data_IF_477181903859
#
_entry.id   IF_477181903859
#
_cell.length_a   1.000
_cell.length_b   1.000
_cell.length_c   1.000
_cell.angle_alpha   90.00
_cell.angle_beta   90.00
_cell.angle_gamma   90.00
#
_symmetry.space_group_name_H-M   'P 1'
#
loop_
_entity.id
_entity.type
_entity.pdbx_description
1 polymer ?
#
# COMPACT_ATOMS: atom_id res chain seq x y z
N UNK A 1 -8.18 42.86 49.47
CA UNK A 1 -7.58 42.53 48.59
C UNK A 1 -6.96 40.73 48.39
N UNK A 2 -7.14 40.89 47.24
CA UNK A 2 -6.77 39.27 46.52
C UNK A 2 -6.96 37.90 47.54
N UNK A 3 -8.26 37.33 47.13
CA UNK A 3 -8.28 35.56 47.76
C UNK A 3 -7.92 35.61 46.07
N UNK A 4 -7.00 34.00 46.24
CA UNK A 4 -6.31 33.06 45.17
C UNK A 4 -7.20 31.80 45.05
N UNK A 5 -7.99 32.03 44.45
CA UNK A 5 -8.81 30.68 43.93
C UNK A 5 -8.20 29.64 42.86
N UNK A 6 -8.13 28.30 43.71
CA UNK A 6 -8.11 27.07 43.05
C UNK A 6 -8.28 27.07 41.88
N UNK A 7 -7.23 26.56 40.39
CA UNK A 7 -7.42 26.28 39.27
C UNK A 7 -8.44 25.56 39.28
N UNK A 8 -10.03 25.79 38.80
CA UNK A 8 -10.91 25.05 38.38
C UNK A 8 -11.14 25.21 36.81
N UNK A 9 -10.96 24.76 35.69
CA UNK A 9 -10.95 24.79 34.25
C UNK A 9 -11.49 23.01 33.94
N UNK A 10 -12.44 21.91 34.77
CA UNK A 10 -12.85 20.79 34.13
C UNK A 10 -13.67 21.37 32.71
N UNK A 11 -13.21 21.96 31.79
CA UNK A 11 -14.09 21.98 30.10
C UNK A 11 -13.54 20.12 29.73
N UNK A 12 -14.91 19.64 29.72
CA UNK A 12 -14.90 18.72 29.03
C UNK A 12 -15.08 19.41 27.97
N UNK A 13 -13.88 19.43 27.04
CA UNK A 13 -14.26 20.29 25.32
C UNK A 13 -14.57 18.98 24.64
N UNK A 14 -15.64 18.87 24.54
CA UNK A 14 -16.65 18.21 22.85
C UNK A 14 -15.79 18.97 21.67
N UNK A 15 -14.70 18.54 21.15
CA UNK A 15 -13.86 18.66 20.05
C UNK A 15 -14.93 18.23 19.28
N UNK A 16 -16.03 19.12 18.86
CA UNK A 16 -16.84 18.99 17.32
C UNK A 16 -15.82 18.99 16.00
N UNK A 17 -16.07 17.09 16.38
CA UNK A 17 -14.88 16.52 15.29
C UNK A 17 -14.57 16.91 13.80
N UNK A 18 -16.25 17.43 13.33
CA UNK A 18 -16.89 18.15 11.83
C UNK A 18 -15.80 19.70 11.71
N UNK A 19 -15.85 19.97 13.02
CA UNK A 19 -15.11 21.38 12.35
C UNK A 19 -13.69 21.94 13.25
N UNK A 20 -12.77 21.10 13.49
CA UNK A 20 -11.65 21.14 14.07
C UNK A 20 -10.66 20.30 12.92
N UNK A 21 -9.51 21.26 12.66
CA UNK A 21 -8.29 20.49 11.98
C UNK A 21 -7.77 19.16 12.89
N UNK A 22 -7.94 18.04 11.63
CA UNK A 22 -7.21 17.12 12.40
C UNK A 22 -6.03 17.06 12.60
N UNK A 23 -5.08 17.49 12.24
CA UNK A 23 -3.49 17.88 12.48
C UNK A 23 -3.26 18.87 13.99
N UNK A 24 -3.80 20.25 14.46
CA UNK A 24 -3.73 20.71 14.92
C UNK A 24 -4.74 20.95 16.36
N UNK A 25 -6.07 20.65 15.94
CA UNK A 25 -7.00 20.68 16.82
C UNK A 25 -7.51 21.93 16.75
N UNK A 26 -6.99 23.08 16.15
CA UNK A 26 -7.99 23.95 16.06
C UNK A 26 -8.99 24.36 15.35
N UNK A 27 -10.03 25.09 15.98
CA UNK A 27 -11.44 25.31 15.12
C UNK A 27 -11.05 25.63 13.71
N UNK A 28 -12.04 25.23 12.39
CA UNK A 28 -11.81 25.80 11.07
C UNK A 28 -12.78 26.53 10.98
N UNK A 29 -12.17 27.43 10.45
CA UNK A 29 -13.05 28.82 9.67
C UNK A 29 -13.84 28.10 8.28
N UNK A 30 -13.91 29.07 7.45
CA UNK A 30 -14.86 29.06 6.30
C UNK A 30 -14.39 27.90 5.30
N UNK A 31 -13.16 27.91 5.22
CA UNK A 31 -12.33 27.19 4.42
C UNK A 31 -11.28 26.18 4.80
N UNK A 32 -10.92 25.25 4.70
CA UNK A 32 -9.95 24.29 4.94
C UNK A 32 -9.53 23.45 3.63
N UNK A 33 -8.82 22.47 4.08
CA UNK A 33 -8.48 21.34 2.97
C UNK A 33 -8.58 20.22 3.57
N UNK A 34 -9.00 18.97 2.55
CA UNK A 34 -9.86 17.85 2.92
C UNK A 34 -8.24 17.14 2.46
N UNK A 35 -8.38 15.71 2.74
CA UNK A 35 -7.51 14.73 2.31
C UNK A 35 -8.43 13.81 2.02
N UNK A 36 -7.58 12.91 1.00
CA UNK A 36 -8.64 11.57 0.31
C UNK A 36 -9.15 10.62 1.15
N UNK A 37 -9.65 10.77 3.03
CA UNK A 37 -10.40 10.40 3.79
C UNK A 37 -11.63 11.27 4.08
N UNK A 38 -11.28 12.20 3.80
CA UNK A 38 -12.96 12.97 4.26
C UNK A 38 -12.19 13.99 5.70
N UNK A 39 -10.74 13.67 6.07
CA UNK A 39 -10.18 14.52 7.11
C UNK A 39 -10.26 16.14 6.88
N UNK A 40 -10.91 16.88 7.33
CA UNK A 40 -10.29 18.76 7.43
C UNK A 40 -9.31 19.31 7.98
N UNK A 41 -8.24 20.20 7.43
CA UNK A 41 -7.23 20.50 8.29
C UNK A 41 -7.27 22.06 7.55
N UNK A 42 -6.13 22.88 8.57
CA UNK A 42 -5.98 23.90 8.47
C UNK A 42 -5.91 24.35 6.95
N UNK A 43 -5.61 25.58 6.20
CA UNK A 43 -4.99 25.64 4.99
C UNK A 43 -3.65 26.22 5.45
N UNK A 44 -3.32 26.50 6.76
CA UNK A 44 -1.58 26.44 6.83
C UNK A 44 -1.13 25.12 6.88
N UNK A 45 -1.49 24.13 6.72
CA UNK A 45 -0.90 23.39 6.35
C UNK A 45 -0.75 22.33 4.79
N UNK A 46 -1.49 23.57 4.12
CA UNK A 46 -1.95 22.83 2.64
C UNK A 46 -0.25 22.62 2.05
N UNK A 47 0.43 23.40 2.44
CA UNK A 47 2.09 23.15 2.10
C UNK A 47 2.92 22.14 2.78
N UNK A 48 2.43 21.58 3.92
CA UNK A 48 3.50 20.55 4.31
C UNK A 48 3.47 19.30 3.71
N UNK A 49 4.42 18.67 4.46
CA UNK A 49 4.46 17.05 3.97
C UNK A 49 3.45 16.40 3.73
N UNK A 50 2.78 15.49 2.79
CA UNK A 50 1.64 15.01 3.11
C UNK A 50 1.84 13.22 2.91
N UNK A 51 0.98 12.61 3.75
CA UNK A 51 1.15 10.84 3.89
C UNK A 51 0.49 10.53 2.44
N UNK A 52 1.98 9.34 2.06
CA UNK A 52 2.04 8.92 0.55
C UNK A 52 0.75 7.96 0.64
N UNK A 53 -0.71 7.59 1.65
CA UNK A 53 -1.50 6.99 1.26
C UNK A 53 -2.70 7.85 1.48
N UNK A 54 -2.86 8.76 2.10
CA UNK A 54 -4.08 9.47 2.16
C UNK A 54 -3.95 11.12 1.81
N UNK A 55 -2.74 11.93 1.89
CA UNK A 55 -2.57 12.89 1.08
C UNK A 55 -2.66 14.19 2.66
N UNK A 56 -3.13 13.20 4.08
CA UNK A 56 -3.01 13.89 5.13
C UNK A 56 -1.90 15.11 5.47
N UNK A 57 -1.74 16.52 5.52
CA UNK A 57 0.00 17.41 6.28
C UNK A 57 -0.07 16.33 6.97
N UNK A 58 1.22 16.70 7.12
CA UNK A 58 2.42 15.54 8.12
C UNK A 58 3.29 16.64 9.10
N UNK A 59 3.17 16.99 10.68
CA UNK A 59 4.49 17.33 11.10
C UNK A 59 5.25 16.46 11.32
N UNK A 60 6.50 16.35 10.96
CA UNK A 60 7.80 15.51 11.42
C UNK A 60 7.27 14.08 11.21
N UNK A 61 6.78 13.16 10.59
CA UNK A 61 6.65 11.78 10.46
C UNK A 61 7.75 11.03 10.83
N UNK A 62 7.52 10.02 11.68
CA UNK A 62 8.08 9.13 12.70
C UNK A 62 8.87 8.03 11.42
N UNK A 63 8.10 7.84 10.19
CA UNK A 63 8.27 7.00 9.18
C UNK A 63 8.47 8.04 8.31
N UNK A 64 8.14 9.25 7.96
CA UNK A 64 8.73 10.37 6.88
C UNK A 64 7.54 9.94 5.72
N UNK A 65 6.92 9.12 5.74
CA UNK A 65 6.14 8.59 4.45
C UNK A 65 4.81 9.04 4.95
N UNK A 66 4.25 8.53 6.21
CA UNK A 66 2.68 8.62 6.83
C UNK A 66 2.06 9.08 8.14
N UNK A 67 1.40 9.43 7.72
CA UNK A 67 0.33 10.16 8.50
C UNK A 67 0.12 9.74 10.02
N UNK A 68 0.21 10.09 11.29
CA UNK A 68 -0.23 9.14 12.27
C UNK A 68 -1.20 8.04 12.12
N UNK A 69 -2.51 8.14 11.74
CA UNK A 69 -3.95 7.64 11.63
C UNK A 69 -3.53 6.27 10.48
N UNK A 70 -2.69 6.56 9.52
CA UNK A 70 -2.08 5.35 8.18
C UNK A 70 -1.19 4.80 8.99
N UNK A 71 -0.26 5.42 10.09
CA UNK A 71 1.09 4.46 10.64
C UNK A 71 0.72 3.73 11.87
N UNK A 72 -0.80 3.77 12.53
CA UNK A 72 -1.11 3.09 13.27
C UNK A 72 -1.58 2.28 12.88
N UNK A 73 -1.78 1.86 11.27
CA UNK A 73 -1.95 0.05 11.59
C UNK A 73 -0.59 -0.29 10.33
N UNK A 74 0.43 0.02 11.06
CA UNK A 74 1.79 -0.08 9.80
C UNK A 74 2.48 -1.54 10.40
N UNK A 75 3.16 -2.59 9.49
CA UNK A 75 3.75 -3.43 10.01
C UNK A 75 5.23 -3.36 10.54
N UNK A 76 5.38 -3.16 11.32
CA UNK A 76 6.71 -2.76 12.33
C UNK A 76 7.60 -3.63 12.79
N UNK A 77 6.80 -5.07 12.94
CA UNK A 77 7.41 -6.39 13.71
C UNK A 77 7.30 -7.69 13.05
N UNK A 78 7.81 -8.45 13.48
CA UNK A 78 7.88 -9.80 12.83
C UNK A 78 6.52 -10.27 13.50
N UNK A 79 6.06 -9.40 14.87
CA UNK A 79 4.63 -10.34 15.45
C UNK A 79 3.15 -9.87 14.20
N UNK A 80 3.77 -8.47 14.21
CA UNK A 80 2.83 -7.82 13.21
C UNK A 80 2.64 -8.72 11.92
N UNK A 81 3.67 -9.07 11.13
CA UNK A 81 4.22 -9.67 10.09
C UNK A 81 3.47 -11.02 10.32
N UNK A 82 3.70 -11.91 11.04
CA UNK A 82 2.96 -13.31 11.30
C UNK A 82 1.06 -13.47 11.51
N UNK A 83 0.85 -11.69 12.35
CA UNK A 83 -0.58 -12.05 12.16
C UNK A 83 -1.13 -11.64 11.13
N UNK A 84 -0.51 -10.75 9.93
CA UNK A 84 -1.44 -9.99 9.05
C UNK A 84 -1.45 -10.81 7.69
N UNK A 85 -0.17 -11.59 7.58
CA UNK A 85 0.12 -12.40 6.45
C UNK A 85 -1.06 -13.42 5.92
N UNK A 86 -1.55 -14.08 7.34
CA UNK A 86 -3.01 -14.81 6.93
C UNK A 86 -4.15 -14.88 6.00
N UNK A 87 -4.18 -12.88 6.35
CA UNK A 87 -5.33 -12.08 5.54
C UNK A 87 -4.85 -12.18 4.37
N UNK A 88 -3.59 -11.80 3.57
CA UNK A 88 -3.15 -11.77 2.36
C UNK A 88 -3.04 -13.13 1.54
N UNK A 89 -2.80 -14.13 2.24
CA UNK A 89 -2.58 -15.13 1.86
C UNK A 89 -4.23 -15.29 1.17
N UNK A 90 -4.94 -15.50 2.40
CA UNK A 90 -6.50 -15.84 2.02
C UNK A 90 -6.89 -15.02 0.54
N UNK A 91 -6.59 -13.77 0.78
CA UNK A 91 -6.81 -13.32 -0.32
C UNK A 91 -6.53 -13.75 -1.79
N UNK A 92 -5.36 -13.88 -2.00
CA UNK A 92 -4.52 -14.48 -3.12
C UNK A 92 -5.34 -15.84 -3.64
N UNK A 93 -5.51 -16.96 -2.57
CA UNK A 93 -6.30 -18.23 -2.54
C UNK A 93 -7.61 -18.06 -3.25
N UNK A 94 -8.47 -16.76 -3.23
CA UNK A 94 -9.72 -16.71 -3.20
C UNK A 94 -9.43 -16.06 -4.71
N UNK A 95 -8.56 -15.70 -5.31
CA UNK A 95 -8.43 -15.44 -6.81
C UNK A 95 -7.24 -16.41 -7.47
N UNK A 96 -7.30 -17.29 -6.79
CA UNK A 96 -6.52 -18.83 -7.87
C UNK A 96 -5.15 -18.69 -7.48
N UNK A 97 -4.75 -17.44 -7.20
CA UNK A 97 -3.03 -17.41 -7.06
C UNK A 97 -2.83 -18.42 -5.51
N UNK A 98 -2.69 -19.56 -6.01
CA UNK A 98 -1.88 -20.29 -4.91
C UNK A 98 -0.34 -20.76 -5.48
N UNK A 99 0.09 -20.25 -4.57
CA UNK A 99 1.44 -20.89 -4.62
C UNK A 99 1.73 -22.12 -4.06
N UNK A 100 2.30 -22.88 -5.41
CA UNK A 100 3.28 -24.39 -4.96
C UNK A 100 3.62 -24.60 -3.93
N UNK A 101 5.14 -24.17 -3.68
CA UNK A 101 6.10 -23.73 -2.65
C UNK A 101 5.81 -22.95 -1.88
N UNK A 102 4.91 -22.85 -0.67
CA UNK A 102 5.60 -21.71 0.23
C UNK A 102 6.45 -20.99 0.74
N UNK A 103 6.67 -19.35 0.27
CA UNK A 103 7.51 -19.15 0.41
C UNK A 103 7.92 -17.79 1.79
N UNK A 104 9.13 -17.83 2.43
CA UNK A 104 9.53 -16.66 3.70
C UNK A 104 9.12 -15.62 3.24
N UNK A 105 8.37 -14.53 4.01
CA UNK A 105 7.87 -13.28 3.57
C UNK A 105 8.84 -13.00 5.07
N UNK A 106 9.40 -12.00 4.93
CA UNK A 106 9.99 -10.63 5.95
C UNK A 106 9.79 -9.65 5.59
N UNK A 107 10.03 -8.82 6.56
CA UNK A 107 10.29 -7.01 6.55
C UNK A 107 12.06 -6.79 6.26
N UNK A 108 11.75 -5.94 5.45
CA UNK A 108 13.44 -5.31 5.86
C UNK A 108 13.37 -3.37 6.05
N UNK A 109 14.29 -2.73 5.61
CA UNK A 109 14.55 -1.50 6.06
C UNK A 109 14.53 -0.92 4.77
N UNK A 110 14.23 0.14 4.23
CA UNK A 110 14.57 1.26 2.53
C UNK A 110 15.58 0.72 1.99
N UNK A 111 16.52 0.66 3.07
CA UNK A 111 18.50 0.71 2.35
C UNK A 111 18.53 -0.72 2.34
N UNK A 112 18.27 -1.98 2.65
CA UNK A 112 18.15 -3.23 2.69
C UNK A 112 17.73 -3.31 1.30
N UNK A 113 16.21 -2.82 0.92
CA UNK A 113 15.46 -2.93 -0.18
C UNK A 113 16.12 -2.45 -1.86
N UNK A 114 16.73 -0.88 -1.06
CA UNK A 114 17.30 -0.86 -2.44
C UNK A 114 18.43 -0.97 -2.86
N UNK A 115 19.35 -1.54 -2.20
CA UNK A 115 20.18 -2.52 -2.16
C UNK A 115 20.17 -3.72 -2.46
N UNK A 116 18.99 -4.52 -2.43
CA UNK A 116 18.74 -5.70 -3.35
C UNK A 116 18.23 -5.42 -4.63
N UNK A 117 18.02 -4.20 -5.12
CA UNK A 117 17.23 -4.11 -6.54
C UNK A 117 18.17 -3.37 -7.28
N UNK A 118 19.32 -2.68 -6.96
CA UNK A 118 19.98 -1.55 -7.37
C UNK A 118 19.50 -0.73 -7.49
N UNK A 119 18.64 -0.05 -6.68
CA UNK A 119 17.75 1.00 -6.93
C UNK A 119 18.72 2.20 -5.67
N UNK A 120 18.25 3.90 -6.26
CA UNK A 120 18.64 4.27 -5.10
C UNK A 120 17.26 5.34 -4.32
N UNK A 121 17.33 5.63 -3.35
CA UNK A 121 16.24 6.68 -2.97
C UNK A 121 14.60 6.29 -1.73
N UNK A 122 14.98 4.83 -1.85
CA UNK A 122 13.83 4.17 -0.61
C UNK A 122 12.46 4.12 -1.31
N UNK A 123 12.48 3.98 -2.97
CA UNK A 123 11.03 4.02 -3.47
C UNK A 123 10.62 2.73 -3.84
N UNK A 124 11.81 1.85 -3.54
CA UNK A 124 11.29 0.21 -2.75
C UNK A 124 10.51 -0.51 -1.76
N UNK A 125 9.37 -0.69 -2.60
CA UNK A 125 8.47 -1.36 -1.20
C UNK A 125 8.53 -3.01 -1.02
N UNK A 126 8.59 -4.01 -2.14
CA UNK A 126 8.92 -5.14 -1.99
C UNK A 126 10.06 -5.65 -3.05
N UNK A 127 10.47 -6.73 -2.63
CA UNK A 127 11.74 -7.63 -3.60
C UNK A 127 11.29 -9.10 -3.36
N UNK A 128 11.05 -9.53 -4.46
CA UNK A 128 10.75 -10.99 -5.04
C UNK A 128 12.41 -11.48 -4.46
N UNK A 129 12.98 -12.21 -3.91
CA UNK A 129 14.74 -12.83 -3.96
C UNK A 129 14.34 -14.13 -4.85
N UNK A 130 15.65 -13.98 -5.91
CA UNK A 130 15.83 -15.30 -7.19
C UNK A 130 16.69 -15.97 -6.80
N UNK A 131 17.09 -17.37 -7.19
CA UNK A 131 18.60 -18.20 -7.21
C UNK A 131 18.07 -18.85 -7.84
N UNK A 132 19.08 -18.86 -8.68
CA UNK A 132 19.08 -19.45 -9.69
C UNK A 132 17.62 -19.92 -10.52
N UNK A 133 17.82 -18.52 -10.70
CA UNK A 133 15.79 -18.54 -11.14
C UNK A 133 14.54 -18.98 -10.41
N UNK A 134 14.71 -19.52 -9.92
CA UNK A 134 13.86 -19.75 -8.52
C UNK A 134 13.53 -19.18 -7.50
N UNK A 135 12.58 -18.23 -7.28
CA UNK A 135 12.23 -17.75 -6.20
C UNK A 135 11.97 -18.31 -4.49
N UNK A 136 13.07 -17.44 -3.65
CA UNK A 136 13.28 -18.16 -2.30
C UNK A 136 12.55 -17.37 -1.06
N UNK A 137 12.39 -16.10 -1.59
CA UNK A 137 11.83 -15.36 -0.70
C UNK A 137 11.34 -13.90 -1.00
N UNK A 138 10.31 -13.45 -0.20
CA UNK A 138 9.89 -11.78 -0.06
C UNK A 138 10.24 -11.06 0.90
N UNK A 139 10.65 -9.89 0.57
CA UNK A 139 11.31 -9.05 1.63
C UNK A 139 10.31 -7.66 1.90
N UNK A 140 9.69 -6.65 2.35
CA UNK A 140 8.61 -5.50 2.23
C UNK A 140 9.05 -4.86 3.24
N UNK A 141 9.24 -3.36 3.01
CA UNK A 141 9.62 -2.25 3.75
C UNK A 141 8.87 -2.30 4.74
N UNK A 142 9.66 -2.76 6.34
CA UNK A 142 8.70 -1.93 7.13
C UNK A 142 8.13 -0.76 7.39
N UNK A 143 6.97 -0.47 8.40
CA UNK A 143 6.87 0.75 8.49
C UNK A 143 5.72 0.91 7.46
N UNK A 144 4.95 0.43 6.37
CA UNK A 144 4.41 0.32 5.58
C UNK A 144 2.66 -0.19 6.39
N UNK A 145 1.83 1.26 6.20
CA UNK A 145 0.32 0.97 6.71
C UNK A 145 -0.39 -0.65 5.96
N UNK A 146 -0.85 -1.20 6.61
CA UNK A 146 -1.29 -2.72 6.19
C UNK A 146 -1.96 -2.58 4.75
N UNK A 147 -2.76 -1.72 4.36
CA UNK A 147 -2.87 -1.97 3.18
C UNK A 147 -2.17 -1.63 2.06
N UNK A 148 -1.54 -0.76 2.02
CA UNK A 148 -0.35 -0.78 1.44
C UNK A 148 0.93 -1.75 1.49
N UNK A 149 0.99 -2.50 2.81
CA UNK A 149 1.69 -3.76 2.46
C UNK A 149 1.24 -5.10 2.37
N UNK A 150 -0.12 -4.70 2.34
CA UNK A 150 -0.68 -6.02 1.62
C UNK A 150 -0.58 -6.49 0.47
N UNK A 151 -0.91 -4.80 -0.33
CA UNK A 151 -0.87 -4.90 -2.00
C UNK A 151 0.51 -5.30 -2.55
N UNK A 152 1.22 -4.60 -1.45
CA UNK A 152 2.89 -4.71 -2.18
C UNK A 152 3.26 -6.36 -1.66
N UNK A 153 3.02 -7.39 -0.34
CA UNK A 153 2.93 -8.66 -1.09
C UNK A 153 1.91 -9.07 -1.52
N UNK A 154 0.90 -9.10 -2.21
CA UNK A 154 0.38 -9.90 -3.20
C UNK A 154 0.52 -9.63 -4.71
N UNK A 155 1.31 -8.04 -4.63
CA UNK A 155 2.39 -7.78 -5.66
C UNK A 155 3.33 -8.73 -5.93
N UNK A 156 4.26 -8.98 -4.91
CA UNK A 156 5.56 -9.48 -5.16
C UNK A 156 5.12 -11.22 -4.64
N UNK A 157 4.13 -11.83 -4.35
CA UNK A 157 3.53 -13.36 -4.47
C UNK A 157 3.14 -13.59 -6.19
N UNK A 158 2.61 -12.64 -6.52
CA UNK A 158 2.12 -13.09 -8.26
C UNK A 158 3.94 -13.22 -8.83
N UNK A 159 5.14 -12.70 -8.79
CA UNK A 159 6.26 -12.71 -9.27
C UNK A 159 6.30 -14.10 -9.00
N UNK A 160 6.18 -14.43 -7.93
CA UNK A 160 6.84 -15.88 -7.02
C UNK A 160 6.14 -16.92 -7.92
N UNK A 161 4.52 -16.55 -8.05
CA UNK A 161 3.40 -17.42 -8.55
C UNK A 161 3.90 -17.63 -9.94
N UNK A 162 4.22 -16.77 -10.69
CA UNK A 162 4.52 -17.11 -12.37
C UNK A 162 5.95 -17.70 -12.08
N UNK A 163 7.09 -17.69 -11.82
CA UNK A 163 8.12 -18.44 -11.32
C UNK A 163 7.42 -20.25 -11.63
N UNK A 164 6.80 -20.15 -10.34
CA UNK A 164 6.51 -21.40 -9.85
C UNK A 164 5.59 -22.18 -10.51
N UNK A 165 4.75 -21.37 -11.57
CA UNK A 165 3.90 -22.30 -13.14
C UNK A 165 4.55 -22.30 -14.18
N UNK A 166 5.61 -21.66 -14.53
CA UNK A 166 6.67 -22.20 -15.56
C UNK A 166 6.07 -21.36 -16.64
N UNK A 167 6.18 -20.29 -16.47
CA UNK A 167 5.68 -19.37 -17.47
C UNK A 167 6.66 -19.28 -18.33
N UNK A 168 6.69 -18.84 -19.39
CA UNK A 168 7.63 -18.03 -20.40
C UNK A 168 8.30 -16.58 -20.00
N UNK A 169 9.41 -16.47 -20.22
CA UNK A 169 9.87 -15.31 -19.60
C UNK A 169 9.19 -13.86 -20.14
N UNK A 170 8.56 -13.50 -19.89
CA UNK A 170 7.44 -12.32 -19.96
C UNK A 170 8.08 -10.86 -20.21
N UNK A 171 7.31 -9.96 -21.38
CA UNK A 171 8.19 -8.30 -21.24
C UNK A 171 7.58 -8.00 -20.04
N UNK A 172 8.92 -7.11 -19.23
CA UNK A 172 8.65 -6.36 -17.88
C UNK A 172 7.21 -5.69 -17.71
N UNK A 173 6.75 -4.89 -18.49
CA UNK A 173 5.38 -4.68 -18.26
C UNK A 173 3.75 -5.85 -18.45
N UNK A 174 4.54 -6.59 -19.32
CA UNK A 174 3.43 -7.68 -18.94
C UNK A 174 3.50 -8.25 -17.74
N UNK A 175 4.64 -8.87 -16.91
CA UNK A 175 4.71 -9.09 -15.98
C UNK A 175 4.40 -8.10 -14.63
N UNK A 176 4.75 -7.20 -14.51
CA UNK A 176 4.55 -6.27 -13.73
C UNK A 176 3.15 -5.97 -13.87
N UNK A 177 2.56 -5.33 -15.17
CA UNK A 177 0.99 -5.22 -14.87
C UNK A 177 0.20 -6.55 -14.45
N UNK A 178 0.60 -7.70 -14.64
CA UNK A 178 0.01 -8.88 -13.61
C UNK A 178 0.02 -8.69 -12.32
N UNK A 179 1.26 -8.43 -11.71
CA UNK A 179 1.49 -7.83 -10.07
C UNK A 179 0.46 -7.02 -9.65
N UNK A 180 0.56 -6.23 -10.31
CA UNK A 180 -0.05 -4.08 -9.88
C UNK A 180 -1.82 -5.34 -10.20
N UNK A 181 -2.12 -5.69 -10.81
CA UNK A 181 -3.40 -6.21 -10.91
C UNK A 181 -3.91 -6.96 -10.11
N UNK A 182 -2.86 -8.30 -9.81
CA UNK A 182 -3.24 -8.72 -8.59
C UNK A 182 -3.28 -8.50 -7.33
N UNK A 183 -2.38 -7.17 -6.86
CA UNK A 183 -2.44 -6.60 -6.04
C UNK A 183 -3.74 -5.64 -5.91
N UNK A 184 -4.10 -5.18 -7.15
CA UNK A 184 -5.70 -4.38 -6.91
C UNK A 184 -6.42 -5.25 -6.62
N UNK A 185 -6.64 -6.45 -7.28
CA UNK A 185 -7.94 -7.20 -6.83
C UNK A 185 -7.37 -8.03 -5.35
N UNK A 186 -6.43 -8.00 -4.93
CA UNK A 186 -6.02 -8.04 -3.45
C UNK A 186 -7.45 -7.05 -2.63
N UNK A 187 -6.87 -5.56 -2.96
CA UNK A 187 -7.44 -4.61 -2.43
C UNK A 187 -8.81 -4.08 -2.37
N UNK A 188 -9.13 -4.47 -3.79
CA UNK A 188 -10.64 -4.43 -4.15
C UNK A 188 -11.61 -5.20 -3.18
N UNK A 189 -10.69 -6.64 -2.49
CA UNK A 189 -11.47 -6.78 -1.31
C UNK A 189 -11.61 -6.62 -0.02
N UNK A 190 -10.64 -5.73 0.33
CA UNK A 190 -10.60 -4.79 1.52
C UNK A 190 -11.55 -4.27 1.70
N UNK A 191 -11.91 -4.33 3.17
CA UNK A 191 -13.09 -3.29 3.64
C UNK A 191 -12.61 -1.98 4.66
N UNK A 192 -11.38 -1.68 4.33
CA UNK A 192 -10.40 -0.46 4.79
C UNK A 192 -10.58 0.76 3.58
N UNK A 193 -11.75 1.69 3.65
CA UNK A 193 -11.31 2.97 2.94
C UNK A 193 -9.69 3.35 2.30
N UNK A 194 -8.87 2.91 3.11
CA UNK A 194 -7.43 3.30 2.52
C UNK A 194 -7.45 2.41 1.40
N UNK A 195 -7.26 1.11 1.33
CA UNK A 195 -7.76 0.07 -0.28
C UNK A 195 -7.72 0.73 -1.23
N UNK A 196 -9.06 1.85 -1.42
CA UNK A 196 -9.24 2.43 -2.36
C UNK A 196 -8.45 2.97 -3.09
N UNK A 197 -7.95 3.93 -1.54
CA UNK A 197 -6.69 5.18 -1.95
C UNK A 197 -5.54 4.44 -2.82
N UNK A 198 -5.05 3.17 -1.99
CA UNK A 198 -4.02 2.73 -2.97
C UNK A 198 -4.32 2.52 -4.29
N UNK A 199 -5.47 1.62 -4.05
CA UNK A 199 -6.17 1.70 -5.68
C UNK A 199 -6.06 3.02 -7.10
N UNK A 200 -6.72 4.08 -6.22
CA UNK A 200 -6.32 5.08 -7.13
C UNK A 200 -5.15 5.27 -7.71
N UNK A 201 -4.13 5.55 -6.61
CA UNK A 201 -3.09 5.69 -6.78
C UNK A 201 -2.02 4.66 -8.18
N UNK A 202 -2.57 3.42 -8.01
CA UNK A 202 -2.08 2.58 -8.82
C UNK A 202 -2.41 2.80 -10.08
N UNK A 203 -3.64 3.18 -10.58
CA UNK A 203 -4.30 3.90 -11.50
C UNK A 203 -4.10 4.91 -12.07
N UNK A 204 -3.72 5.96 -11.24
CA UNK A 204 -2.95 7.37 -11.88
C UNK A 204 -2.08 7.61 -12.02
N UNK A 205 -1.03 6.47 -11.48
CA UNK A 205 0.51 6.36 -11.51
C UNK A 205 1.13 6.64 -13.11
N UNK A 206 1.51 7.75 -13.30
CA UNK A 206 2.38 7.67 -14.98
C UNK A 206 3.52 7.18 -14.97
N UNK A 207 3.91 6.10 -14.15
CA UNK A 207 5.17 5.24 -14.69
C UNK A 207 4.84 4.18 -15.82
N UNK A 208 5.86 4.09 -16.72
CA UNK A 208 5.20 3.19 -18.09
C UNK A 208 5.65 2.49 -18.09
N UNK A 209 5.99 1.27 -16.64
CA UNK A 209 5.90 -0.07 -16.57
C UNK A 209 5.01 -0.34 -15.45
N UNK A 210 4.80 0.05 -14.51
CA UNK A 210 3.99 -0.16 -13.32
C UNK A 210 2.57 0.18 -13.75
N UNK A 211 2.35 1.60 -14.27
CA UNK A 211 0.83 2.23 -13.94
C UNK A 211 0.45 1.98 -15.34
N UNK A 212 1.28 2.08 -16.65
CA UNK A 212 1.01 1.19 -17.83
C UNK A 212 0.41 0.32 -17.95
N UNK A 213 1.67 -0.68 -17.75
CA UNK A 213 1.33 -2.36 -17.33
C UNK A 213 -0.10 -2.61 -16.41
N UNK A 214 -0.12 -2.01 -15.51
CA UNK A 214 -1.58 -1.95 -14.63
C UNK A 214 -2.95 -1.62 -15.34
N UNK A 215 -2.72 -0.62 -16.14
CA UNK A 215 -3.94 0.06 -16.65
C UNK A 215 -4.44 -1.10 -17.62
N UNK A 216 -3.02 -1.77 -18.64
CA UNK A 216 -3.35 -2.89 -19.55
C UNK A 216 -3.96 -4.01 -19.17
N UNK A 217 -3.21 -4.55 -17.93
CA UNK A 217 -3.53 -5.91 -17.82
C UNK A 217 -4.91 -6.04 -16.63
N UNK A 218 -5.54 -4.69 -16.26
CA UNK A 218 -6.92 -4.40 -15.80
C UNK A 218 -7.93 -4.55 -17.14
N UNK A 219 -7.46 -3.52 -18.14
CA UNK A 219 -8.27 -3.53 -19.06
C UNK A 219 -8.43 -5.17 -19.87
N UNK A 220 -7.23 -6.02 -19.73
CA UNK A 220 -7.44 -7.21 -20.39
C UNK A 220 -8.05 -8.00 -19.49
N UNK A 221 -8.38 -8.18 -18.28
CA UNK A 221 -9.42 -8.84 -17.29
C UNK A 221 -10.93 -8.53 -16.86
N UNK A 222 -10.79 -7.45 -17.97
CA UNK A 222 -12.33 -6.81 -18.11
C UNK A 222 -12.91 -8.19 -19.05
N UNK A 223 -14.44 -8.55 -18.40
CA UNK A 223 -15.02 -9.78 -18.42
C UNK A 223 -14.49 -10.89 -19.21
N UNK A 224 -13.42 -11.24 -18.43
CA UNK A 224 -12.74 -12.15 -18.25
C UNK A 224 -12.71 -12.61 -16.24
N UNK A 225 -12.30 -13.78 -16.28
CA UNK A 225 -11.78 -14.32 -15.07
C UNK A 225 -10.49 -14.20 -15.10
N UNK A 226 -9.78 -14.00 -13.74
CA UNK A 226 -8.44 -14.04 -13.83
C UNK A 226 -7.81 -15.30 -13.77
N UNK A 227 -7.79 -16.11 -13.55
CA UNK A 227 -7.49 -17.81 -14.36
C UNK A 227 -7.63 -17.73 -16.15
N UNK A 228 -8.17 -17.36 -16.43
CA UNK A 228 -8.60 -17.25 -17.90
C UNK A 228 -7.63 -16.37 -18.38
N UNK A 229 -7.55 -15.13 -18.02
CA UNK A 229 -5.89 -14.42 -18.29
C UNK A 229 -4.89 -14.42 -17.83
N UNK A 230 -4.47 -15.41 -16.81
CA UNK A 230 -3.16 -16.27 -16.58
C UNK A 230 -3.44 -17.34 -17.52
N UNK A 231 -4.09 -17.90 -17.99
CA UNK A 231 -3.70 -19.06 -19.26
C UNK A 231 -3.58 -18.41 -19.90
N UNK A 232 -4.10 -17.22 -20.50
CA UNK A 232 -3.76 -16.73 -21.74
C UNK A 232 -2.22 -15.91 -21.95
N UNK A 233 -1.80 -15.56 -20.58
CA UNK A 233 -0.67 -14.79 -20.40
C UNK A 233 0.57 -16.00 -20.77
N UNK A 234 0.14 -17.47 -19.89
CA UNK A 234 1.26 -18.33 -19.90
C UNK A 234 1.15 -18.90 -21.05
N UNK A 235 0.43 -18.67 -21.86
CA UNK A 235 0.43 -19.55 -23.63
C UNK A 235 1.13 -18.46 -24.75
N UNK A 236 0.64 -17.04 -24.49
CA UNK A 236 1.13 -16.23 -25.38
C UNK A 236 2.44 -15.22 -25.10
N UNK A 237 2.63 -15.26 -23.92
CA UNK A 237 3.73 -14.13 -23.42
C UNK A 237 3.24 -12.34 -23.67
N UNK A 238 1.89 -12.94 -23.64
CA UNK A 238 1.87 -11.01 -23.78
C UNK A 238 0.01 -10.93 -23.00
N UNK A 239 -0.37 -9.92 -22.68
CA UNK A 239 -1.91 -9.71 -22.56
C UNK A 239 -2.82 -9.61 -23.85
N UNK A 240 -4.36 -10.63 -23.66
CA UNK A 240 -5.06 -10.73 -25.20
C UNK A 240 -5.62 -9.09 -25.24
#
# INVERSE_FOLDING_TARGET
MAGDGTPTARGSGYVDRARSCRLCGLRLGTSWWENHLGDRFCLAHRDSPACLLCAAPMRNSATGRYCDACAATAICSTADLRAYLPTVRAGLHRMGVRLRTPIRVRIGTPAELDSAEGATAGTTFGVTHLLNGAATGITVCTGMPRMHFGSTVAHESMHVWIRQRDFPELPTAVEEGLCELTADEWLRRQPDPRAALVRQGMASSPDPVYGEGFRAARAALTGRRMGDLLRHVKRYGALP
#
